data_IF_281920966500
#
_entry.id   IF_281920966500
#
_cell.length_a   1.000
_cell.length_b   1.000
_cell.length_c   1.000
_cell.angle_alpha   90.00
_cell.angle_beta   90.00
_cell.angle_gamma   90.00
#
_symmetry.space_group_name_H-M   'P 1'
#
loop_
_entity.id
_entity.type
_entity.pdbx_description
1 polymer ?
#
# COMPACT_ATOMS: atom_id res chain seq x y z
N UNK A 1 8.27 9.98 16.60
CA UNK A 1 9.32 10.01 16.02
C UNK A 1 9.87 11.16 15.59
N UNK A 2 9.13 12.38 15.15
CA UNK A 2 9.56 13.32 15.07
C UNK A 2 10.73 14.12 15.39
N UNK A 3 10.82 13.74 16.33
CA UNK A 3 12.25 14.14 17.50
C UNK A 3 13.37 13.48 16.68
N UNK A 4 13.17 12.63 16.03
CA UNK A 4 14.38 11.51 15.34
C UNK A 4 14.81 12.20 13.67
N UNK A 5 13.77 12.30 13.57
CA UNK A 5 13.75 13.00 11.84
C UNK A 5 14.26 14.29 11.84
N UNK A 6 13.79 15.25 12.86
CA UNK A 6 14.52 16.60 13.15
C UNK A 6 15.94 16.70 13.36
N UNK A 7 15.63 15.73 14.28
CA UNK A 7 17.33 15.55 14.34
C UNK A 7 18.50 14.69 13.53
N UNK A 8 18.08 14.65 12.39
CA UNK A 8 18.99 13.97 11.54
C UNK A 8 18.32 14.58 10.24
N UNK A 9 18.95 15.59 9.61
CA UNK A 9 18.05 16.44 8.58
C UNK A 9 18.88 15.23 6.87
N UNK A 10 19.69 15.24 7.01
CA UNK A 10 20.76 14.28 6.23
C UNK A 10 20.18 12.83 5.95
N UNK A 11 19.04 12.45 7.06
CA UNK A 11 18.63 11.04 6.89
C UNK A 11 17.88 10.55 5.70
N UNK A 12 18.39 9.73 4.83
CA UNK A 12 17.70 9.34 3.88
C UNK A 12 16.78 7.85 3.34
N UNK A 13 16.96 7.01 4.22
CA UNK A 13 16.10 5.84 4.58
C UNK A 13 15.94 6.05 6.21
N UNK A 14 14.01 5.67 6.11
CA UNK A 14 13.85 5.25 8.08
C UNK A 14 13.09 4.21 7.70
N UNK A 15 12.88 3.15 8.31
CA UNK A 15 11.71 2.09 8.45
C UNK A 15 11.67 1.94 10.12
N UNK A 16 10.77 1.36 10.51
CA UNK A 16 10.03 1.00 11.49
C UNK A 16 9.60 -0.21 11.40
N UNK A 17 9.62 -1.10 12.57
CA UNK A 17 8.65 -2.27 12.63
C UNK A 17 8.05 -2.37 13.46
N UNK A 18 6.82 -2.74 13.82
CA UNK A 18 6.00 -2.27 14.99
C UNK A 18 4.97 -0.71 15.21
N UNK A 19 3.90 -1.08 15.59
CA UNK A 19 2.59 0.22 15.39
C UNK A 19 2.33 0.19 17.31
N UNK A 20 3.24 -0.18 17.89
CA UNK A 20 2.54 0.12 19.22
C UNK A 20 2.86 1.38 20.08
N UNK A 21 2.53 2.38 19.92
CA UNK A 21 2.66 3.34 20.45
C UNK A 21 3.40 4.14 19.79
N UNK A 22 2.94 3.70 18.33
CA UNK A 22 3.83 4.78 16.97
C UNK A 22 3.46 6.08 17.41
N UNK A 23 4.04 7.11 17.04
CA UNK A 23 3.11 8.41 16.85
C UNK A 23 4.33 8.90 15.86
N UNK A 24 3.49 9.18 14.66
CA UNK A 24 4.30 10.16 12.90
C UNK A 24 3.25 11.29 13.28
N UNK A 25 3.12 12.13 13.84
CA UNK A 25 2.56 13.71 13.68
C UNK A 25 3.33 14.25 12.30
N UNK A 26 2.51 14.88 11.41
CA UNK A 26 2.86 15.66 9.84
C UNK A 26 4.03 16.27 10.35
N UNK A 27 5.30 16.44 9.15
CA UNK A 27 6.31 17.21 9.05
C UNK A 27 6.82 17.51 8.00
N UNK A 28 8.29 18.37 8.00
CA UNK A 28 8.56 18.09 6.80
C UNK A 28 10.09 18.02 6.53
N UNK A 29 10.47 17.21 6.05
CA UNK A 29 11.75 16.54 5.87
C UNK A 29 12.49 16.49 4.70
N UNK A 30 13.33 17.41 4.23
CA UNK A 30 13.92 17.76 2.88
C UNK A 30 14.71 16.49 1.94
N UNK A 31 15.49 15.79 2.61
CA UNK A 31 16.15 14.63 2.37
C UNK A 31 15.71 13.26 2.14
N UNK A 32 14.41 13.12 2.91
CA UNK A 32 13.84 11.79 2.95
C UNK A 32 13.75 10.68 2.08
N UNK A 33 14.29 9.95 1.36
CA UNK A 33 13.81 8.92 -0.03
C UNK A 33 13.26 8.34 0.65
N UNK A 34 13.42 6.94 1.23
CA UNK A 34 12.67 6.05 1.70
C UNK A 34 11.81 5.86 3.16
N UNK A 35 10.62 5.51 3.12
CA UNK A 35 10.06 5.38 4.62
C UNK A 35 9.37 3.80 4.34
N UNK A 36 9.33 3.10 5.44
CA UNK A 36 8.72 2.00 5.51
C UNK A 36 8.52 1.59 6.77
N UNK A 37 6.95 1.34 6.76
CA UNK A 37 6.27 1.27 8.13
C UNK A 37 5.54 -0.12 8.42
N UNK A 38 6.10 -1.31 9.20
CA UNK A 38 5.81 -2.49 8.77
C UNK A 38 4.99 -2.52 10.42
N UNK A 39 3.80 -2.73 10.49
CA UNK A 39 2.92 -2.86 11.40
C UNK A 39 1.77 -4.04 10.98
N UNK A 40 1.36 -4.91 12.14
CA UNK A 40 0.25 -5.64 12.09
C UNK A 40 -1.27 -5.02 12.75
N UNK A 41 -1.18 -3.99 12.68
CA UNK A 41 -2.40 -2.87 12.38
C UNK A 41 -1.76 -1.59 12.90
N UNK A 42 -1.73 -0.55 11.79
CA UNK A 42 -1.11 0.74 11.80
C UNK A 42 -2.04 1.85 11.90
N UNK A 43 -2.50 2.46 12.94
CA UNK A 43 -3.24 3.35 14.07
C UNK A 43 -3.91 4.37 12.30
N UNK A 44 -4.78 5.21 12.53
CA UNK A 44 -4.85 5.97 10.97
C UNK A 44 -4.89 7.16 11.53
N UNK A 45 -4.28 8.01 12.81
CA UNK A 45 -3.99 8.95 13.13
C UNK A 45 -1.90 8.88 12.54
N UNK A 46 -1.60 7.37 12.25
CA UNK A 46 -0.02 7.59 11.89
C UNK A 46 -0.58 7.41 10.47
N UNK A 47 -1.52 6.89 10.20
CA UNK A 47 -1.79 6.85 8.52
C UNK A 47 -1.87 8.52 8.10
N UNK A 48 -2.57 8.92 8.79
CA UNK A 48 -2.98 10.38 8.09
C UNK A 48 -1.59 11.53 8.77
N UNK A 49 -0.41 11.69 9.61
CA UNK A 49 0.07 12.15 9.78
C UNK A 49 1.21 11.85 8.95
N UNK A 50 1.63 10.66 8.63
CA UNK A 50 2.48 10.09 7.43
C UNK A 50 1.95 11.09 6.00
N UNK A 51 0.46 10.81 5.64
CA UNK A 51 0.01 11.20 4.38
C UNK A 51 0.05 12.97 4.30
N UNK A 52 -0.23 13.19 5.26
CA UNK A 52 -0.26 14.69 5.68
C UNK A 52 1.42 15.43 5.82
N UNK A 53 2.24 14.69 5.55
CA UNK A 53 3.51 15.32 5.50
C UNK A 53 4.33 15.86 4.27
N UNK A 54 5.14 16.96 4.66
CA UNK A 54 5.99 17.28 3.19
C UNK A 54 7.28 16.29 2.76
N UNK A 55 7.57 15.53 1.93
CA UNK A 55 8.91 14.94 2.03
C UNK A 55 9.30 15.36 0.14
N UNK A 56 10.16 16.38 0.32
CA UNK A 56 9.66 16.74 -1.50
C UNK A 56 10.72 15.54 -2.26
N UNK A 57 11.70 14.71 -1.27
CA UNK A 57 12.75 13.71 -1.69
C UNK A 57 12.44 12.15 -1.76
N UNK A 58 10.87 11.93 -1.46
CA UNK A 58 10.52 10.87 -0.91
C UNK A 58 10.49 9.95 -2.40
N UNK A 59 10.95 8.66 -2.78
CA UNK A 59 11.09 8.27 -4.23
C UNK A 59 10.16 6.68 -3.59
N UNK A 60 10.62 6.67 -2.21
CA UNK A 60 9.73 5.11 -1.95
C UNK A 60 8.87 5.09 -0.43
N UNK A 61 8.00 5.01 -0.66
CA UNK A 61 6.78 4.18 0.65
C UNK A 61 6.26 3.41 0.84
N UNK A 62 6.20 2.45 2.14
CA UNK A 62 5.90 1.41 2.51
C UNK A 62 4.70 1.17 3.67
N UNK A 63 3.88 1.12 3.48
CA UNK A 63 3.06 1.22 4.40
C UNK A 63 1.87 -0.23 4.92
N UNK A 64 2.37 -0.64 5.71
CA UNK A 64 1.51 -2.24 6.33
C UNK A 64 0.53 -1.71 7.08
N UNK A 65 -0.57 -1.86 6.45
CA UNK A 65 -2.02 -1.40 7.64
C UNK A 65 -2.15 -2.24 8.27
N UNK A 66 -2.18 -3.29 7.89
CA UNK A 66 -2.56 -4.61 8.92
C UNK A 66 -4.31 -4.64 9.32
N UNK A 67 -4.46 -5.33 10.73
CA UNK A 67 -5.68 -5.48 11.10
C UNK A 67 -6.84 -4.52 11.98
N UNK A 68 -7.64 -4.80 12.10
CA UNK A 68 -8.34 -3.89 13.81
C UNK A 68 -7.95 -5.16 14.65
N UNK A 69 -7.52 -5.99 14.56
CA UNK A 69 -7.83 -7.11 16.09
C UNK A 69 -6.05 -6.71 16.16
N UNK A 70 -5.21 -6.36 15.71
CA UNK A 70 -3.70 -5.37 15.99
C UNK A 70 -3.80 -3.50 16.35
N UNK A 71 -4.86 -3.42 16.29
CA UNK A 71 -5.16 -1.91 16.35
C UNK A 71 -5.18 -0.72 15.06
N UNK A 72 -5.33 -1.59 13.85
CA UNK A 72 -5.41 -0.83 12.73
C UNK A 72 -6.69 -0.43 12.66
N UNK A 73 -6.66 0.79 12.56
CA UNK A 73 -8.07 1.46 12.10
C UNK A 73 -8.78 2.09 10.74
N UNK A 74 -7.45 2.64 9.86
CA UNK A 74 -7.53 2.87 8.66
C UNK A 74 -8.16 2.95 7.51
N UNK A 75 -8.32 4.08 6.92
CA UNK A 75 -9.15 3.97 5.83
C UNK A 75 -8.51 4.54 4.15
N UNK A 76 -9.18 4.16 3.18
CA UNK A 76 -8.65 4.86 2.30
C UNK A 76 -9.00 6.17 2.64
N UNK A 77 -9.81 7.19 3.33
CA UNK A 77 -9.89 8.44 3.24
C UNK A 77 -8.52 9.15 4.55
N UNK A 78 -8.57 7.90 4.89
CA UNK A 78 -6.74 8.86 5.51
C UNK A 78 -5.69 9.03 4.51
N UNK A 79 -5.20 7.99 3.61
CA UNK A 79 -4.73 8.04 2.47
C UNK A 79 -4.96 9.25 1.69
N UNK A 80 -6.01 9.53 1.95
CA UNK A 80 -6.13 10.80 0.41
C UNK A 80 -5.34 11.98 0.13
N UNK A 81 -4.56 12.55 1.16
CA UNK A 81 -3.60 13.57 0.89
C UNK A 81 -1.94 12.47 0.30
N UNK A 82 -2.07 11.76 0.91
CA UNK A 82 -0.64 10.61 -0.32
C UNK A 82 -1.46 10.37 -1.15
N UNK A 83 -2.47 10.00 -1.49
CA UNK A 83 -2.72 9.68 -3.25
C UNK A 83 -3.33 10.65 -4.00
N UNK A 84 -3.10 11.94 -3.61
CA UNK A 84 -3.73 13.14 -4.20
C UNK A 84 -1.95 13.56 -4.78
N UNK A 85 -1.17 12.69 -4.31
CA UNK A 85 0.79 13.13 -4.35
C UNK A 85 1.52 14.76 -4.22
N UNK A 86 0.24 15.31 -3.05
CA UNK A 86 0.55 16.12 -2.63
C UNK A 86 1.64 16.31 -1.83
N UNK A 87 2.86 16.82 -1.98
CA UNK A 87 3.94 16.75 -0.72
C UNK A 87 4.88 15.47 -0.77
N UNK A 88 4.51 14.65 -1.92
CA UNK A 88 5.00 13.59 -2.18
C UNK A 88 5.38 14.11 -3.78
N UNK A 89 6.53 15.11 -4.34
CA UNK A 89 6.66 15.24 -5.82
C UNK A 89 7.81 14.15 -6.76
N UNK A 90 8.65 13.40 -5.59
CA UNK A 90 9.38 12.44 -6.41
C UNK A 90 8.89 11.03 -6.24
N UNK A 91 7.80 10.90 -5.76
CA UNK A 91 7.53 9.46 -5.49
C UNK A 91 7.11 8.31 -6.86
N UNK A 92 8.08 7.76 -6.69
CA UNK A 92 7.91 6.48 -7.84
C UNK A 92 7.46 4.90 -7.56
N UNK A 93 7.62 4.52 -6.10
CA UNK A 93 7.56 3.65 -5.23
C UNK A 93 6.38 3.82 -3.94
N UNK A 94 4.77 3.45 -4.47
CA UNK A 94 3.56 3.50 -3.20
C UNK A 94 3.66 1.29 -3.07
N UNK A 95 4.10 1.19 -1.84
CA UNK A 95 3.13 0.28 -1.13
C UNK A 95 2.06 0.25 0.19
N UNK A 96 1.24 -0.11 -0.55
CA UNK A 96 -0.11 -0.14 0.89
C UNK A 96 -0.07 -1.49 1.03
N UNK A 97 0.95 -2.48 1.86
CA UNK A 97 0.49 -3.67 1.87
C UNK A 97 -0.29 -4.29 3.27
N UNK A 98 -0.45 -5.78 3.55
CA UNK A 98 -0.99 -6.59 4.58
C UNK A 98 -2.14 -5.60 5.11
N UNK A 99 -2.98 -5.57 4.25
CA UNK A 99 -4.61 -4.61 4.85
C UNK A 99 -5.56 -6.08 4.46
N UNK A 100 -6.83 -6.11 5.45
CA UNK A 100 -7.68 -6.45 4.98
C UNK A 100 -8.78 -5.61 4.56
N UNK A 101 -8.70 -4.45 3.70
CA UNK A 101 -9.20 -3.61 3.30
C UNK A 101 -8.99 -3.39 1.98
N UNK A 102 -7.80 -4.07 1.11
CA UNK A 102 -7.64 -4.39 -0.04
C UNK A 102 -7.80 -4.15 -1.00
N UNK A 103 -9.42 -4.47 -1.40
CA UNK A 103 -10.05 -4.02 -2.59
C UNK A 103 -10.51 -3.04 -2.28
N UNK A 104 -10.58 -1.62 -1.20
CA UNK A 104 -10.82 -0.57 -1.06
C UNK A 104 -9.47 0.03 -1.62
N UNK A 105 -8.18 -0.33 -1.09
CA UNK A 105 -7.43 0.22 -1.41
C UNK A 105 -7.31 0.36 -2.31
N UNK A 106 -7.08 -0.74 -3.96
CA UNK A 106 -6.78 -0.96 -4.97
C UNK A 106 -7.97 0.16 -5.52
N UNK A 107 -9.24 0.11 -5.27
CA UNK A 107 -10.17 0.99 -6.22
C UNK A 107 -9.51 2.59 -5.62
N UNK A 108 -9.25 2.41 -4.53
CA UNK A 108 -8.48 4.23 -3.82
C UNK A 108 -7.61 4.64 -5.03
N UNK A 109 -6.81 3.48 -5.10
CA UNK A 109 -5.29 3.91 -6.16
C UNK A 109 -5.63 4.11 -7.28
N UNK A 110 -6.69 2.99 -8.28
CA UNK A 110 -7.00 3.02 -9.73
C UNK A 110 -7.66 4.53 -9.64
N UNK A 111 -7.53 5.41 -9.48
CA UNK A 111 -8.15 6.86 -9.70
C UNK A 111 -6.88 7.81 -9.15
N UNK A 112 -6.20 7.43 -8.24
CA UNK A 112 -5.87 8.43 -7.14
C UNK A 112 -4.33 8.81 -8.62
N UNK A 113 -4.60 10.70 -8.41
CA UNK A 113 -3.59 11.26 -9.01
C UNK A 113 -1.83 10.72 -9.07
N UNK A 114 -1.36 10.24 -7.53
CA UNK A 114 0.02 10.10 -7.40
C UNK A 114 0.51 8.33 -8.21
N UNK A 115 -0.76 7.79 -8.55
CA UNK A 115 -0.23 6.48 -9.69
C UNK A 115 0.26 6.84 -11.06
N UNK A 116 -0.35 8.48 -11.86
CA UNK A 116 0.23 8.19 -12.97
C UNK A 116 1.71 8.83 -13.14
N UNK A 117 2.36 9.21 -11.71
CA UNK A 117 4.39 9.24 -11.50
C UNK A 117 4.71 7.81 -11.16
N UNK A 118 4.09 7.09 -11.02
CA UNK A 118 4.60 5.62 -10.11
C UNK A 118 5.26 5.02 -11.38
N UNK A 119 6.38 4.09 -10.67
CA UNK A 119 7.16 2.65 -11.35
C UNK A 119 6.77 1.60 -10.92
N UNK A 120 6.02 1.78 -9.07
CA UNK A 120 6.18 0.32 -8.54
C UNK A 120 4.66 0.69 -7.99
N UNK A 121 3.78 -0.10 -7.82
CA UNK A 121 2.64 -0.31 -7.32
C UNK A 121 2.89 -1.18 -6.55
N UNK A 122 2.63 -1.39 -5.07
CA UNK A 122 2.64 -2.77 -4.17
C UNK A 122 1.18 -2.89 -3.79
N UNK A 123 0.42 -3.71 -3.22
CA UNK A 123 -0.59 -4.20 -3.09
C UNK A 123 -0.83 -5.54 -2.32
N UNK A 124 0.64 -5.93 -2.08
CA UNK A 124 1.07 -7.46 -1.79
C UNK A 124 0.50 -7.46 -0.25
N UNK A 125 0.40 -8.99 0.07
CA UNK A 125 0.19 -9.32 1.72
C UNK A 125 -0.95 -8.96 2.24
N UNK A 126 -2.26 -8.67 1.39
CA UNK A 126 -3.42 -8.07 1.54
C UNK A 126 -4.38 -9.12 1.34
N UNK A 127 -5.71 -8.49 1.80
CA UNK A 127 -7.16 -9.17 1.14
C UNK A 127 -7.38 -8.80 -0.13
N UNK A 128 -6.61 -8.98 -1.26
CA UNK A 128 -6.88 -8.53 -2.38
C UNK A 128 -8.02 -9.52 -3.51
N UNK A 129 -9.16 -9.38 -3.32
CA UNK A 129 -9.79 -10.28 -4.64
C UNK A 129 -10.09 -9.85 -5.74
N UNK A 130 -10.82 -10.45 -6.26
CA UNK A 130 -11.58 -9.93 -7.80
C UNK A 130 -11.84 -8.97 -8.12
N UNK A 131 -12.65 -8.44 -6.68
CA UNK A 131 -13.23 -7.22 -6.67
C UNK A 131 -12.34 -5.67 -6.96
N UNK A 132 -11.41 -6.01 -6.33
CA UNK A 132 -9.78 -4.91 -6.29
C UNK A 132 -9.38 -5.18 -7.60
N UNK A 133 -8.69 -6.30 -8.21
CA UNK A 133 -8.06 -6.32 -9.51
C UNK A 133 -8.74 -6.09 -10.23
N UNK A 134 -10.43 -5.75 -10.65
CA UNK A 134 -11.04 -5.35 -11.61
C UNK A 134 -11.15 -3.75 -11.29
N UNK A 135 -11.27 -3.43 -10.31
CA UNK A 135 -10.84 -1.51 -10.00
C UNK A 135 -9.93 -1.65 -10.61
N UNK A 136 -9.02 -2.14 -10.02
CA UNK A 136 -7.29 -1.42 -11.06
C UNK A 136 -7.50 -1.72 -12.43
N UNK A 137 -7.51 -2.27 -13.14
CA UNK A 137 -8.02 -2.82 -14.27
C UNK A 137 -9.06 -1.27 -15.14
N UNK A 138 -9.99 -0.98 -14.01
CA UNK A 138 -11.13 -0.21 -15.03
C UNK A 138 -10.79 1.22 -14.61
N UNK A 139 -9.46 1.12 -13.52
CA UNK A 139 -9.49 2.77 -13.59
C UNK A 139 -8.07 3.36 -14.60
N UNK A 140 -7.34 4.54 -13.82
CA UNK A 140 -6.52 4.86 -15.02
C UNK A 140 -5.85 3.93 -15.24
N UNK A 141 -4.95 3.72 -16.83
CA UNK A 141 -4.19 2.66 -17.36
C UNK A 141 -3.17 2.63 -16.37
N UNK A 142 -2.39 1.60 -16.03
CA UNK A 142 -1.46 1.22 -15.31
C UNK A 142 0.31 0.41 -15.90
N UNK A 143 -0.17 0.73 -17.36
CA UNK A 143 0.68 0.26 -18.02
C UNK A 143 2.12 1.01 -18.29
N UNK A 144 2.26 1.87 -17.67
CA UNK A 144 3.38 2.89 -17.28
C UNK A 144 4.55 2.01 -16.18
N UNK A 145 3.62 1.74 -15.17
CA UNK A 145 4.40 0.63 -14.25
C UNK A 145 5.47 0.46 -15.23
N UNK A 146 6.56 -0.30 -14.32
CA UNK A 146 7.89 -1.02 -14.40
C UNK A 146 6.97 -2.21 -13.69
N UNK A 147 6.75 -2.44 -12.83
CA UNK A 147 5.69 -3.51 -11.76
C UNK A 147 3.99 -2.77 -11.11
N UNK A 148 3.80 -3.72 -10.90
CA UNK A 148 2.37 -4.48 -10.15
C UNK A 148 2.64 -5.71 -9.41
N UNK A 149 2.60 -5.21 -7.77
CA UNK A 149 3.15 -6.30 -6.70
C UNK A 149 1.83 -6.85 -6.47
N UNK A 150 1.42 -7.86 -6.07
CA UNK A 150 0.15 -8.50 -5.74
C UNK A 150 0.21 -9.74 -5.01
N UNK A 151 1.95 -10.17 -4.63
CA UNK A 151 2.22 -11.02 -4.04
C UNK A 151 1.02 -11.47 -2.67
N UNK A 152 1.05 -12.57 -2.12
CA UNK A 152 -0.18 -12.93 -1.80
C UNK A 152 -1.39 -12.28 -1.74
N UNK A 153 -2.38 -12.91 -2.42
CA UNK A 153 -4.16 -12.36 -3.01
C UNK A 153 -4.70 -13.98 -2.70
N UNK A 154 -6.22 -12.80 -2.92
CA UNK A 154 -7.15 -14.22 -3.36
C UNK A 154 -8.06 -14.27 -4.25
N UNK A 155 -7.16 -13.60 -5.58
CA UNK A 155 -7.75 -13.43 -6.78
C UNK A 155 -7.83 -14.85 -7.73
N UNK A 156 -8.92 -14.99 -8.62
CA UNK A 156 -9.07 -15.92 -9.09
C UNK A 156 -7.52 -16.21 -10.17
N UNK A 157 -7.91 -17.43 -10.45
CA UNK A 157 -6.75 -17.98 -11.93
C UNK A 157 -7.24 -17.26 -13.11
N UNK A 158 -8.66 -16.88 -13.40
CA UNK A 158 -8.90 -16.13 -14.22
C UNK A 158 -8.78 -14.47 -14.21
N UNK A 159 -9.24 -13.91 -13.06
CA UNK A 159 -8.79 -12.57 -12.50
C UNK A 159 -6.59 -12.07 -13.00
N UNK A 160 -5.89 -13.13 -12.54
CA UNK A 160 -4.69 -13.34 -12.61
C UNK A 160 -4.18 -13.35 -13.73
N UNK A 161 -4.78 -14.00 -15.05
CA UNK A 161 -4.74 -14.17 -16.51
C UNK A 161 -5.23 -13.02 -17.08
N UNK A 162 -6.17 -12.16 -16.61
CA UNK A 162 -6.78 -11.11 -17.32
C UNK A 162 -5.76 -9.66 -17.04
N UNK A 163 -5.39 -9.84 -15.60
CA UNK A 163 -4.12 -8.73 -15.12
C UNK A 163 -2.63 -8.96 -16.30
N UNK A 164 -2.36 -10.09 -16.47
CA UNK A 164 -1.50 -10.44 -16.76
C UNK A 164 -1.70 -9.80 -18.22
N UNK A 165 -2.86 -10.59 -18.67
CA UNK A 165 -2.82 -9.98 -20.34
C UNK A 165 -3.04 -8.45 -20.67
N UNK A 166 -3.21 -7.41 -19.70
CA UNK A 166 -3.43 -6.11 -19.73
C UNK A 166 -2.27 -5.97 -19.32
N UNK A 167 -1.41 -6.02 -18.81
CA UNK A 167 -0.49 -5.18 -18.99
C UNK A 167 0.97 -5.83 -18.83
N UNK A 168 1.25 -6.96 -18.83
CA UNK A 168 2.55 -7.63 -19.10
C UNK A 168 3.05 -7.53 -20.76
N UNK A 169 1.78 -6.85 -22.13
CA UNK A 169 2.18 -7.06 -22.78
C UNK A 169 2.93 -5.13 -23.11
N UNK A 170 2.96 -4.59 -22.25
CA UNK A 170 3.47 -3.19 -21.93
C UNK A 170 4.45 -2.94 -21.40
N UNK A 171 5.24 -4.30 -21.30
CA UNK A 171 6.46 -4.61 -19.99
C UNK A 171 6.02 -4.01 -18.65
N UNK A 172 5.44 -4.10 -18.47
CA UNK A 172 4.77 -4.08 -16.50
C UNK A 172 5.46 -5.49 -15.97
N UNK A 173 5.37 -5.65 -15.38
CA UNK A 173 5.91 -7.13 -14.38
C UNK A 173 4.78 -7.20 -13.18
N UNK A 174 3.69 -8.19 -13.53
CA UNK A 174 3.13 -8.25 -12.62
C UNK A 174 2.81 -9.52 -11.90
N UNK A 175 3.26 -9.44 -10.79
CA UNK A 175 3.55 -10.06 -9.90
C UNK A 175 2.44 -11.18 -9.19
N UNK A 176 2.36 -12.25 -8.55
CA UNK A 176 1.19 -12.82 -8.52
C UNK A 176 1.60 -13.96 -7.67
N UNK A 177 2.87 -14.16 -7.23
CA UNK A 177 3.09 -15.46 -6.18
C UNK A 177 2.59 -15.22 -5.07
N UNK A 178 2.11 -16.21 -4.63
CA UNK A 178 1.59 -17.09 -3.06
C UNK A 178 0.26 -16.80 -3.32
N UNK A 179 -0.73 -17.24 -4.07
CA UNK A 179 -2.22 -17.63 -4.11
C UNK A 179 -2.85 -17.70 -3.07
N UNK A 180 -3.74 -17.39 -2.27
CA UNK A 180 -4.16 -18.13 -1.60
C UNK A 180 -5.92 -18.22 -1.68
N UNK A 181 -6.06 -18.98 -1.06
CA UNK A 181 -7.59 -20.11 -0.69
C UNK A 181 -8.37 -19.13 0.33
N UNK A 182 -9.38 -19.12 0.39
CA UNK A 182 -10.37 -18.69 1.57
C UNK A 182 -10.47 -20.11 2.28
N UNK A 183 -10.66 -19.20 3.47
CA UNK A 183 -10.86 -20.77 4.63
C UNK A 183 -12.46 -21.21 4.64
N UNK A 184 -13.31 -21.49 4.50
CA UNK A 184 -14.88 -21.77 5.22
C UNK A 184 -14.08 -22.72 5.95
N UNK A 185 -15.14 -22.29 7.29
CA UNK A 185 -15.00 -23.13 8.42
C UNK A 185 -16.29 -24.13 8.27
N UNK A 186 -17.15 -24.41 7.13
CA UNK A 186 -18.35 -24.93 7.54
C UNK A 186 -19.50 -24.40 8.23
N UNK A 187 -19.88 -23.57 8.63
CA UNK A 187 -20.92 -22.74 9.05
C UNK A 187 -21.32 -21.19 8.16
N UNK A 188 -20.56 -20.92 6.97
CA UNK A 188 -20.95 -20.21 5.66
C UNK A 188 -20.20 -18.84 6.10
N UNK A 189 -19.34 -19.00 7.12
CA UNK A 189 -18.40 -18.20 6.82
C UNK A 189 -16.92 -17.83 6.05
N UNK A 190 -16.36 -16.81 5.66
CA UNK A 190 -15.41 -17.30 4.64
C UNK A 190 -14.17 -16.21 5.06
N UNK A 191 -13.06 -17.08 5.85
CA UNK A 191 -11.95 -15.84 6.75
C UNK A 191 -11.10 -15.83 5.10
N UNK A 192 -10.41 -14.75 5.30
CA UNK A 192 -8.96 -14.44 4.87
C UNK A 192 -8.21 -13.68 5.48
N UNK A 193 -6.55 -14.02 5.81
CA UNK A 193 -5.47 -13.21 6.14
C UNK A 193 -4.91 -12.57 5.67
N UNK A 194 -4.14 -11.50 6.15
CA UNK A 194 -2.62 -10.84 5.91
C UNK A 194 -1.65 -11.81 6.17
N UNK A 195 -0.94 -11.37 5.07
CA UNK A 195 0.42 -12.25 5.45
C UNK A 195 1.22 -12.29 6.62
N UNK A 196 0.92 -11.12 7.49
CA UNK A 196 1.68 -10.61 9.00
C UNK A 196 0.66 -9.79 9.63
N UNK A 197 0.32 -11.08 10.54
CA UNK A 197 -0.83 -10.91 11.71
C UNK A 197 -0.36 -11.22 13.05
N UNK A 198 1.00 -11.38 12.96
CA UNK A 198 1.51 -12.13 14.14
C UNK A 198 2.81 -11.33 14.67
#
# INVERSE_FOLDING_TARGET
MTPLLAAYPGLREFGVRGGNHLAFPSLVHPGLETLVVESGGLGAEVVRGIAGSELPALERIELWLGTDEYGGDSSPADLAPLLSGEGFPALRSLGLCNSVIEDLLAAAVASAPVVARLDRLDLSMGVLTDEGAAALLDGQPLTHLRELDLEHHYLSEAMAERLTAALAPHGVRVVLDDPQEPEDDGDGDVWRYVSTGE
#
